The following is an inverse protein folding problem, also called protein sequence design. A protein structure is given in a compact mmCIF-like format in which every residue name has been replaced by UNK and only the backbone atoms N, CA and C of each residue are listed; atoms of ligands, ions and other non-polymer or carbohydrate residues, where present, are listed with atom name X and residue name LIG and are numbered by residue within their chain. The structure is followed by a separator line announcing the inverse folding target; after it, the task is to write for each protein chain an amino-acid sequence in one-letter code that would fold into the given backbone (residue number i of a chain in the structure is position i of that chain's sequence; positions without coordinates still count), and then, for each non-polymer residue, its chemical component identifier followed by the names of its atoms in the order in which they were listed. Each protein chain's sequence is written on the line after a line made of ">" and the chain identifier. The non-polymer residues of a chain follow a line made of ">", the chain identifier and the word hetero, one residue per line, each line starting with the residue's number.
data_IF_588358746482
#
_entry.id   IF_588358746482
#
_cell.length_a   1.000
_cell.length_b   1.000
_cell.length_c   1.000
_cell.angle_alpha   90.00
_cell.angle_beta   90.00
_cell.angle_gamma   90.00
#
_symmetry.space_group_name_H-M   'P 1'
#
loop_
_entity.id
_entity.type
_entity.pdbx_description
1 polymer ?
#
# COMPACT_ATOMS: atom_id res chain seq x y z
N UNK A 1 7.38 -14.76 48.61
CA UNK A 1 7.61 -16.25 48.25
C UNK A 1 6.63 -15.83 46.93
N UNK A 2 7.54 -15.44 45.45
CA UNK A 2 8.69 -14.88 45.29
C UNK A 2 8.42 -13.65 43.84
N UNK A 3 8.98 -12.15 43.77
CA UNK A 3 8.90 -11.99 42.56
C UNK A 3 10.11 -12.50 41.45
N UNK A 4 11.09 -13.35 41.92
CA UNK A 4 11.96 -14.06 41.28
C UNK A 4 11.60 -14.67 39.79
N UNK A 5 10.08 -15.52 39.64
CA UNK A 5 9.98 -16.62 38.94
C UNK A 5 9.56 -15.45 37.37
N UNK A 6 8.67 -14.46 37.67
CA UNK A 6 8.55 -14.15 36.55
C UNK A 6 9.43 -12.90 35.65
N UNK A 7 10.43 -12.37 36.95
CA UNK A 7 11.20 -11.66 35.91
C UNK A 7 12.61 -12.66 35.96
N UNK A 8 12.88 -13.76 36.32
CA UNK A 8 13.62 -15.08 35.32
C UNK A 8 13.49 -15.09 33.98
N UNK A 9 11.81 -16.01 34.19
CA UNK A 9 11.02 -16.03 32.74
C UNK A 9 11.51 -14.85 31.48
N UNK A 10 11.11 -13.60 32.25
CA UNK A 10 11.63 -12.64 31.33
C UNK A 10 12.51 -12.61 30.56
N UNK A 11 13.76 -12.81 31.38
CA UNK A 11 15.26 -12.41 30.89
C UNK A 11 15.11 -13.76 30.23
N UNK A 12 14.95 -15.30 30.22
CA UNK A 12 14.95 -16.18 29.53
C UNK A 12 13.95 -15.65 27.86
N UNK A 13 12.72 -14.91 28.06
CA UNK A 13 12.23 -14.52 26.40
C UNK A 13 13.14 -13.41 25.87
N UNK A 14 13.60 -12.59 26.49
CA UNK A 14 14.65 -11.48 26.32
C UNK A 14 16.21 -12.24 25.67
N UNK A 15 16.59 -12.78 26.32
CA UNK A 15 17.87 -13.89 25.57
C UNK A 15 17.30 -15.08 24.53
N UNK A 16 16.24 -14.90 24.09
CA UNK A 16 15.42 -16.10 23.36
C UNK A 16 15.51 -17.02 23.66
N UNK A 17 15.28 -17.44 24.52
CA UNK A 17 15.24 -18.72 25.54
C UNK A 17 14.30 -19.39 24.91
N UNK A 18 13.31 -19.34 24.18
CA UNK A 18 11.66 -19.46 23.85
C UNK A 18 11.13 -20.11 24.36
N UNK A 19 11.70 -21.61 24.31
CA UNK A 19 10.98 -22.96 24.40
C UNK A 19 11.40 -22.95 26.46
N UNK A 20 12.69 -22.93 26.53
CA UNK A 20 12.50 -22.43 28.46
C UNK A 20 11.47 -21.51 28.67
N UNK A 21 11.26 -20.59 28.25
CA UNK A 21 10.16 -19.54 28.66
C UNK A 21 8.83 -19.73 28.50
N UNK A 22 8.38 -20.45 27.19
CA UNK A 22 7.10 -20.97 27.43
C UNK A 22 6.81 -22.03 28.50
N UNK A 23 7.47 -22.57 28.75
CA UNK A 23 7.24 -23.93 29.44
C UNK A 23 7.19 -23.58 31.17
N UNK A 24 8.11 -22.44 31.25
CA UNK A 24 8.17 -21.93 32.61
C UNK A 24 6.91 -21.01 32.90
N UNK A 25 6.38 -20.23 31.43
CA UNK A 25 5.30 -19.39 31.48
C UNK A 25 3.97 -20.32 31.79
N UNK A 26 3.90 -21.43 31.31
CA UNK A 26 2.91 -22.50 31.58
C UNK A 26 2.57 -22.90 32.83
N UNK A 27 3.93 -23.08 33.48
CA UNK A 27 3.64 -23.62 34.92
C UNK A 27 3.29 -22.37 36.00
N UNK A 28 3.84 -20.98 35.62
CA UNK A 28 3.65 -19.69 36.25
C UNK A 28 1.85 -20.09 36.04
N UNK A 29 1.40 -19.72 34.72
CA UNK A 29 0.19 -19.13 34.47
C UNK A 29 -0.65 -20.71 35.11
N UNK A 30 -0.42 -21.65 35.26
CA UNK A 30 -1.57 -22.48 35.72
C UNK A 30 -1.49 -22.18 37.83
N UNK A 31 -0.35 -21.62 37.97
CA UNK A 31 -0.16 -21.50 39.54
C UNK A 31 -0.96 -19.94 39.83
N UNK A 32 -0.58 -18.92 38.83
CA UNK A 32 -1.40 -17.48 38.70
C UNK A 32 -1.99 -17.06 37.27
N UNK A 33 -3.18 -17.52 37.73
CA UNK A 33 -3.98 -17.17 35.68
C UNK A 33 -4.35 -15.66 36.13
N UNK A 34 -4.44 -15.07 37.29
CA UNK A 34 -5.25 -13.86 37.05
C UNK A 34 -3.88 -12.82 37.03
N UNK A 35 -2.50 -12.48 36.75
CA UNK A 35 -1.45 -12.04 36.51
C UNK A 35 -1.23 -11.54 34.58
N UNK A 36 -1.77 -10.56 34.71
CA UNK A 36 -1.87 -9.62 33.31
C UNK A 36 -0.21 -9.73 32.81
N UNK A 37 0.65 -9.45 33.85
CA UNK A 37 2.06 -9.65 33.29
C UNK A 37 2.77 -10.50 32.55
N UNK A 38 2.51 -11.67 32.75
CA UNK A 38 2.73 -12.97 32.85
C UNK A 38 2.26 -13.33 31.38
N UNK A 39 0.90 -13.22 31.22
CA UNK A 39 -0.06 -12.95 29.92
C UNK A 39 0.49 -12.57 28.86
N UNK A 40 1.09 -10.73 29.29
CA UNK A 40 1.68 -9.99 28.03
C UNK A 40 3.04 -10.77 28.15
N UNK A 41 3.52 -11.23 28.72
CA UNK A 41 4.61 -12.06 28.58
C UNK A 41 4.90 -13.59 27.68
N UNK A 42 3.49 -14.48 27.62
CA UNK A 42 3.52 -15.00 26.96
C UNK A 42 3.04 -14.70 25.41
N UNK A 43 2.33 -13.39 25.30
CA UNK A 43 2.14 -13.17 24.26
C UNK A 43 3.90 -12.39 23.95
N UNK A 44 4.25 -12.00 24.03
CA UNK A 44 5.66 -12.06 23.76
C UNK A 44 6.33 -12.86 23.28
N UNK A 45 6.70 -13.91 23.67
CA UNK A 45 7.35 -15.32 23.63
C UNK A 45 6.86 -16.10 22.51
N UNK A 46 5.00 -16.16 22.06
CA UNK A 46 4.55 -16.73 21.24
C UNK A 46 4.71 -15.78 19.92
N UNK A 47 5.11 -14.52 20.19
CA UNK A 47 5.43 -13.70 18.71
C UNK A 47 6.90 -14.22 18.58
N UNK A 48 7.34 -14.05 18.88
CA UNK A 48 9.09 -14.41 19.25
C UNK A 48 9.03 -15.66 18.47
N UNK A 49 8.08 -16.62 18.94
CA UNK A 49 8.19 -18.16 17.94
C UNK A 49 7.31 -18.22 16.71
N UNK A 50 7.48 -17.20 16.15
CA UNK A 50 6.53 -16.78 14.89
C UNK A 50 4.98 -17.69 14.85
N UNK A 51 4.48 -17.41 15.84
CA UNK A 51 3.04 -17.85 16.32
C UNK A 51 1.91 -16.59 16.55
N UNK A 52 1.50 -15.56 15.70
CA UNK A 52 1.22 -14.63 15.44
C UNK A 52 -0.44 -14.61 16.16
N UNK A 53 -1.34 -15.75 16.13
CA UNK A 53 -2.35 -15.81 16.77
C UNK A 53 -2.32 -16.34 17.84
N UNK A 54 -1.39 -16.91 18.87
CA UNK A 54 -1.60 -17.23 19.98
C UNK A 54 -0.62 -16.04 20.57
N UNK A 55 0.18 -15.33 19.73
CA UNK A 55 0.52 -13.98 20.46
C UNK A 55 -0.85 -12.87 20.62
N UNK A 56 -1.76 -12.98 19.98
CA UNK A 56 -3.05 -12.06 20.01
C UNK A 56 -3.77 -12.59 21.08
N UNK A 57 -3.78 -13.84 21.10
CA UNK A 57 -4.93 -14.48 22.19
C UNK A 57 -4.45 -13.80 23.84
N UNK A 58 -3.28 -13.78 23.92
CA UNK A 58 -2.56 -13.83 25.23
C UNK A 58 -2.51 -12.50 25.84
N UNK A 59 -2.41 -11.41 24.39
CA UNK A 59 -2.62 -10.18 24.62
C UNK A 59 -3.70 -9.37 24.87
N UNK A 60 -4.75 -10.60 24.60
CA UNK A 60 -5.94 -9.63 24.87
C UNK A 60 -6.54 -10.24 25.85
N UNK A 61 -6.21 -11.45 26.59
CA UNK A 61 -6.20 -12.02 27.77
C UNK A 61 -5.60 -11.17 28.94
N UNK A 62 -4.20 -10.84 28.80
CA UNK A 62 -3.78 -9.37 29.45
C UNK A 62 -4.55 -8.86 30.00
N UNK A 63 -5.12 -7.91 28.79
CA UNK A 63 -6.16 -7.08 28.62
C UNK A 63 -7.56 -7.09 29.25
N UNK A 64 -7.76 -8.22 29.38
CA UNK A 64 -8.85 -8.42 29.81
C UNK A 64 -8.75 -8.46 31.40
N UNK A 65 -7.91 -8.97 31.82
CA UNK A 65 -7.62 -9.33 33.46
C UNK A 65 -7.08 -7.90 34.17
N UNK A 66 -6.60 -7.22 33.43
CA UNK A 66 -6.63 -5.54 33.71
C UNK A 66 -7.03 -4.28 32.58
N UNK A 67 -8.21 -4.31 32.47
CA UNK A 67 -9.12 -3.47 31.45
C UNK A 67 -8.58 -1.92 31.29
N UNK A 68 -8.73 -1.31 32.82
CA UNK A 68 -8.06 -0.08 33.20
C UNK A 68 -6.63 -0.38 33.02
N UNK A 69 -5.62 -0.71 32.86
CA UNK A 69 -4.09 -0.39 32.79
C UNK A 69 -4.05 0.40 31.54
N UNK A 70 -3.55 1.58 31.33
CA UNK A 70 -3.07 2.35 30.14
C UNK A 70 -2.00 2.11 29.74
N UNK A 71 -0.66 1.16 30.20
CA UNK A 71 0.26 0.72 29.76
C UNK A 71 0.08 -0.68 28.79
N UNK A 72 -0.99 -1.28 29.72
CA UNK A 72 -1.36 -2.09 29.27
C UNK A 72 -1.82 -2.10 27.75
N UNK A 73 -2.80 -1.01 27.86
CA UNK A 73 -3.52 -0.92 26.38
C UNK A 73 -2.81 -0.73 25.40
N UNK A 74 -1.59 0.23 25.64
CA UNK A 74 -0.91 0.90 24.86
C UNK A 74 0.14 -0.16 24.02
N UNK A 75 0.46 -1.24 25.22
CA UNK A 75 1.39 -2.18 24.58
C UNK A 75 0.22 -3.31 24.04
N UNK A 76 -0.65 -3.59 23.99
CA UNK A 76 -1.90 -4.53 23.40
C UNK A 76 -1.93 -4.20 22.16
N UNK A 77 -2.29 -2.90 21.86
CA UNK A 77 -2.42 -2.06 20.77
C UNK A 77 -1.21 -2.01 19.88
N UNK A 78 -0.16 -1.98 20.76
CA UNK A 78 1.37 -1.76 19.90
C UNK A 78 1.40 -2.84 18.81
N UNK A 79 0.96 -4.36 19.63
CA UNK A 79 1.14 -5.62 19.60
C UNK A 79 -0.02 -5.73 17.99
N UNK A 80 -1.05 -5.10 17.97
CA UNK A 80 -2.34 -5.56 16.91
C UNK A 80 -1.25 -4.42 15.75
N UNK A 81 -0.78 -3.52 15.92
CA UNK A 81 0.09 -2.51 15.11
C UNK A 81 0.73 -3.84 14.55
N UNK A 82 1.46 -3.95 15.15
CA UNK A 82 2.53 -4.92 14.84
C UNK A 82 2.03 -6.56 13.94
N UNK A 83 0.68 -6.89 14.29
CA UNK A 83 0.24 -7.92 13.77
C UNK A 83 -0.83 -7.48 12.75
N UNK A 84 -1.13 -6.46 12.24
CA UNK A 84 -1.72 -5.90 10.94
C UNK A 84 -3.30 -5.91 11.53
N UNK A 85 -3.27 -5.89 12.63
CA UNK A 85 -4.81 -5.92 13.22
C UNK A 85 -5.16 -4.59 13.65
N UNK A 86 -5.36 -4.30 12.18
CA UNK A 86 -5.65 -2.48 12.45
C UNK A 86 -7.05 -2.10 13.23
N UNK A 87 -8.36 -2.72 13.06
CA UNK A 87 -9.58 -2.51 13.76
C UNK A 87 -9.68 -2.56 14.78
N UNK A 88 -8.92 -3.88 15.56
CA UNK A 88 -8.91 -4.09 16.70
C UNK A 88 -7.41 -2.86 17.49
N UNK A 89 -6.81 -2.85 16.98
CA UNK A 89 -5.63 -2.25 17.32
C UNK A 89 -6.20 -0.65 18.07
N UNK A 90 -7.26 -0.18 16.74
CA UNK A 90 -7.99 0.73 16.73
C UNK A 90 -8.81 0.87 17.85
N UNK A 91 -9.60 -0.04 18.21
CA UNK A 91 -10.31 -0.27 19.38
C UNK A 91 -9.92 0.05 20.63
N UNK A 92 -8.44 -0.65 20.58
CA UNK A 92 -7.80 -0.61 21.99
C UNK A 92 -7.15 1.08 22.37
N UNK A 93 -6.46 1.38 21.35
CA UNK A 93 -5.94 2.60 21.72
C UNK A 93 -6.48 3.96 21.55
N UNK A 94 -7.82 3.61 20.98
CA UNK A 94 -8.73 5.00 21.02
C UNK A 94 -9.06 4.70 22.53
N UNK A 95 -9.52 4.19 23.57
CA UNK A 95 -9.79 3.77 24.76
C UNK A 95 -8.43 4.19 25.42
N UNK A 96 -7.26 4.57 24.85
CA UNK A 96 -5.53 5.69 26.22
C UNK A 96 -6.56 6.74 26.66
N UNK A 97 -6.48 6.85 27.79
CA UNK A 97 -6.44 7.67 28.44
C UNK A 97 -5.82 9.21 28.00
N UNK A 98 -7.27 10.26 28.18
CA UNK A 98 -6.77 11.86 27.26
C UNK A 98 -5.75 12.44 28.00
N UNK A 99 -5.01 13.95 27.87
CA UNK A 99 -4.59 14.16 26.15
C UNK A 99 -3.50 12.56 26.05
N UNK A 100 -3.30 12.22 24.89
CA UNK A 100 -2.06 11.61 24.32
C UNK A 100 -1.39 11.89 23.96
N UNK A 101 -0.17 11.23 23.87
CA UNK A 101 1.31 12.08 23.88
C UNK A 101 1.34 11.88 22.08
N UNK A 102 2.40 12.42 21.30
CA UNK A 102 2.39 12.38 19.87
C UNK A 102 2.65 11.09 19.53
N UNK A 103 3.76 10.19 20.47
CA UNK A 103 4.14 8.83 19.61
C UNK A 103 2.46 7.92 20.34
N UNK A 104 1.67 7.91 21.13
CA UNK A 104 0.38 7.28 21.16
C UNK A 104 -0.80 7.98 19.92
N UNK A 105 -0.61 9.25 19.62
CA UNK A 105 -0.77 10.13 18.24
C UNK A 105 -0.51 9.16 16.93
N UNK A 106 0.49 9.07 17.07
CA UNK A 106 1.02 8.29 15.88
C UNK A 106 0.93 7.42 15.67
N UNK A 107 0.73 6.64 17.38
CA UNK A 107 0.39 4.81 16.76
C UNK A 107 -1.30 4.90 16.47
N UNK A 108 -2.07 6.15 17.17
CA UNK A 108 -3.30 5.98 16.77
C UNK A 108 -4.00 6.15 15.26
N UNK A 109 -2.79 7.06 14.58
CA UNK A 109 -3.07 7.34 13.17
C UNK A 109 -2.91 6.30 12.33
N UNK A 110 -1.53 5.32 12.79
CA UNK A 110 -1.06 3.85 12.15
C UNK A 110 -2.85 3.07 12.16
N UNK A 111 -3.14 2.66 13.23
CA UNK A 111 -4.37 2.03 13.25
C UNK A 111 -5.29 2.50 12.35
N UNK A 112 -6.08 3.48 12.78
CA UNK A 112 -7.03 4.51 11.22
C UNK A 112 -6.34 4.20 10.17
N UNK A 113 -5.21 4.21 9.86
CA UNK A 113 -4.78 4.32 8.13
C UNK A 113 -5.37 2.68 7.49
N UNK A 114 -4.24 1.91 8.46
CA UNK A 114 -4.65 0.39 8.58
C UNK A 114 -6.06 0.16 8.22
N UNK A 115 -6.50 0.05 9.01
CA UNK A 115 -8.53 0.29 9.37
C UNK A 115 -8.97 0.97 8.29
N UNK A 116 -8.67 1.62 7.29
CA UNK A 116 -9.10 2.54 6.58
C UNK A 116 -9.56 4.31 6.62
N UNK A 117 -9.69 4.46 7.36
CA UNK A 117 -9.80 5.76 8.30
C UNK A 117 -9.00 6.46 8.23
N UNK A 118 -8.88 6.66 6.95
CA UNK A 118 -7.57 7.34 6.43
C UNK A 118 -7.94 9.69 6.75
N UNK A 119 -8.93 9.93 6.99
CA UNK A 119 -9.27 11.35 7.49
C UNK A 119 -8.99 11.63 8.34
N UNK A 120 -9.34 10.61 9.80
CA UNK A 120 -8.61 10.56 10.79
C UNK A 120 -7.18 9.97 11.42
N UNK A 121 -6.87 8.94 10.15
CA UNK A 121 -5.16 8.60 10.30
C UNK A 121 -4.53 10.28 10.31
N UNK A 122 -4.93 11.04 9.00
CA UNK A 122 -4.28 12.46 8.67
C UNK A 122 -4.30 13.52 10.09
N UNK A 123 -5.50 13.55 10.50
CA UNK A 123 -5.75 14.30 11.54
C UNK A 123 -4.27 13.94 12.68
N UNK A 124 -4.78 12.92 13.28
CA UNK A 124 -3.33 12.01 14.02
C UNK A 124 -2.27 12.67 13.65
N UNK A 125 -1.86 12.07 12.57
CA UNK A 125 -0.79 12.48 11.76
C UNK A 125 -0.23 13.99 11.87
N UNK A 126 -0.73 14.58 11.32
CA UNK A 126 -0.94 16.17 11.81
C UNK A 126 -0.48 16.87 13.09
N UNK A 127 -1.46 16.17 14.32
CA UNK A 127 -1.10 16.56 15.38
C UNK A 127 0.25 16.04 16.09
N UNK A 128 0.49 14.57 16.10
CA UNK A 128 1.66 13.80 16.16
C UNK A 128 2.94 14.91 15.93
N UNK A 129 3.08 14.90 14.13
CA UNK A 129 3.77 15.45 13.84
C UNK A 129 4.26 17.34 14.08
N UNK A 130 3.07 17.80 14.51
CA UNK A 130 3.51 19.43 15.19
C UNK A 130 3.78 19.71 16.60
N UNK A 131 3.42 18.72 17.20
CA UNK A 131 3.70 18.28 18.49
C UNK A 131 5.29 17.50 18.81
N UNK A 132 5.83 16.65 17.84
CA UNK A 132 7.10 16.56 18.02
C UNK A 132 7.82 15.91 16.58
N UNK A 133 8.15 17.52 15.99
CA UNK A 133 8.68 17.52 14.27
C UNK A 133 10.07 17.27 14.88
N UNK A 134 10.80 16.62 15.80
CA UNK A 134 11.93 16.40 15.81
C UNK A 134 12.09 14.89 15.53
N UNK A 135 11.12 14.02 15.44
CA UNK A 135 10.52 12.76 15.70
C UNK A 135 10.65 12.04 13.73
N UNK A 136 11.82 11.87 13.36
CA UNK A 136 11.53 12.30 11.74
C UNK A 136 10.40 10.89 11.14
N UNK A 137 10.47 10.11 12.15
CA UNK A 137 9.61 8.53 11.24
C UNK A 137 8.25 9.09 11.27
N UNK A 138 7.93 10.27 11.96
CA UNK A 138 6.36 10.84 12.28
C UNK A 138 6.16 11.68 10.63
N UNK A 139 6.97 12.30 10.72
CA UNK A 139 7.09 13.51 9.83
C UNK A 139 7.00 12.22 7.99
N UNK A 140 7.95 11.73 8.28
CA UNK A 140 7.65 10.43 7.11
C UNK A 140 6.90 9.85 6.76
N UNK A 141 6.15 9.36 8.16
CA UNK A 141 4.54 8.98 7.83
C UNK A 141 3.38 9.34 7.61
N UNK A 142 3.47 10.52 8.02
CA UNK A 142 2.64 11.94 7.32
C UNK A 142 2.86 12.53 6.07
N UNK A 143 3.93 12.34 5.32
CA UNK A 143 4.09 12.76 4.34
C UNK A 143 3.55 11.42 2.98
N UNK A 144 3.68 10.45 3.59
CA UNK A 144 3.71 9.13 2.61
C UNK A 144 2.20 9.18 2.77
N UNK A 145 1.44 9.47 3.70
CA UNK A 145 -0.10 9.54 4.14
C UNK A 145 -0.46 10.56 3.27
N UNK A 146 0.15 11.84 2.75
CA UNK A 146 -0.35 13.01 2.74
C UNK A 146 0.28 12.38 0.68
N UNK A 147 0.86 11.55 0.37
CA UNK A 147 0.75 11.30 -1.02
C UNK A 147 -0.16 10.28 -1.27
N UNK A 148 -0.03 8.88 -0.76
CA UNK A 148 -1.36 8.35 -0.92
C UNK A 148 -2.74 8.94 -1.00
N UNK A 149 -3.04 10.35 -0.04
CA UNK A 149 -4.44 10.45 -0.49
C UNK A 149 -3.90 11.86 -1.37
N UNK A 150 -3.00 11.95 -2.12
CA UNK A 150 -3.27 12.55 -3.21
C UNK A 150 -3.15 13.96 -3.34
N UNK A 151 -2.00 14.38 -1.68
CA UNK A 151 -1.59 15.63 -1.52
C UNK A 151 -0.06 15.87 -1.52
N UNK A 152 0.98 15.43 -2.62
CA UNK A 152 1.76 15.22 -2.87
C UNK A 152 2.31 16.57 -2.58
N UNK A 153 2.21 17.82 -2.87
CA UNK A 153 2.50 19.38 -2.41
C UNK A 153 2.60 19.45 -1.07
N UNK A 154 2.09 19.08 -0.31
CA UNK A 154 1.73 18.87 1.09
C UNK A 154 2.86 18.26 1.45
N UNK A 155 3.08 16.34 0.89
CA UNK A 155 4.03 15.33 1.42
C UNK A 155 5.49 16.21 1.48
N UNK A 156 5.72 16.56 0.10
CA UNK A 156 7.03 17.82 -0.42
C UNK A 156 7.23 18.92 0.58
N UNK A 157 6.31 19.54 1.02
CA UNK A 157 6.07 20.25 1.64
C UNK A 157 6.69 20.08 3.49
N UNK A 158 6.00 19.11 3.88
CA UNK A 158 6.61 18.54 5.13
C UNK A 158 8.38 17.68 5.12
N UNK A 159 8.22 17.16 4.24
CA UNK A 159 9.80 16.24 3.94
C UNK A 159 10.92 17.36 3.55
N UNK A 160 10.74 18.39 3.11
CA UNK A 160 11.44 19.85 3.11
C UNK A 160 11.74 20.91 4.28
N UNK A 161 10.27 21.10 4.80
CA UNK A 161 10.39 22.36 5.80
C UNK A 161 11.15 21.74 7.04
N UNK A 162 11.76 20.42 7.25
CA UNK A 162 12.64 19.98 8.69
C UNK A 162 13.62 19.73 8.06
N UNK A 163 14.98 19.34 8.80
CA UNK A 163 16.15 18.68 8.56
C UNK A 163 16.01 16.94 8.85
N UNK A 164 14.66 16.50 8.47
CA UNK A 164 14.42 15.28 8.68
C UNK A 164 15.41 13.67 8.29
N UNK A 165 16.67 14.25 7.73
CA UNK A 165 17.49 13.49 7.63
C UNK A 165 17.34 12.72 5.92
N UNK A 166 18.53 12.14 5.26
CA UNK A 166 19.18 11.23 4.25
C UNK A 166 17.69 10.72 3.48
N UNK A 167 16.76 9.88 4.69
CA UNK A 167 15.98 9.50 3.95
C UNK A 167 14.41 10.53 3.29
N UNK A 168 14.07 11.11 4.10
CA UNK A 168 13.43 12.30 4.03
C UNK A 168 13.39 13.29 2.58
N UNK A 169 15.05 13.33 3.09
CA UNK A 169 15.80 13.89 1.65
C UNK A 169 15.42 13.27 0.02
N UNK A 170 15.99 12.00 0.52
CA UNK A 170 15.84 11.20 -0.78
C UNK A 170 14.14 11.06 -1.53
N UNK A 171 13.00 10.79 -0.08
CA UNK A 171 12.00 10.81 -0.30
C UNK A 171 11.33 11.82 -1.52
N UNK A 172 11.76 13.09 -0.44
CA UNK A 172 11.02 14.83 -1.00
C UNK A 172 12.19 14.19 -2.90
N UNK A 173 13.00 13.87 -3.24
CA UNK A 173 13.66 14.36 -4.28
C UNK A 173 13.03 12.87 -5.29
N UNK A 174 12.48 12.56 -4.79
CA UNK A 174 11.81 11.32 -5.62
C UNK A 174 10.33 12.10 -6.04
N UNK A 175 9.62 12.62 -4.61
CA UNK A 175 8.23 12.88 -4.81
C UNK A 175 8.49 14.33 -5.82
N UNK A 176 9.43 14.89 -5.88
CA UNK A 176 9.89 15.82 -6.93
C UNK A 176 9.93 15.66 -8.40
N UNK A 177 10.78 14.62 -8.60
CA UNK A 177 10.67 13.58 -9.99
C UNK A 177 9.42 14.16 -11.17
N UNK A 178 8.00 14.13 -10.62
CA UNK A 178 7.05 14.63 -11.21
C UNK A 178 6.70 15.86 -12.03
N UNK A 179 7.57 16.78 -10.92
CA UNK A 179 7.85 18.26 -11.06
C UNK A 179 8.73 19.00 -11.74
N UNK A 180 9.84 18.19 -11.62
CA UNK A 180 11.21 18.86 -12.12
C UNK A 180 11.43 18.52 -13.70
N UNK A 181 12.42 18.55 -14.58
CA UNK A 181 13.17 18.19 -15.67
C UNK A 181 13.65 17.04 -15.25
N UNK A 182 14.47 15.66 -16.15
CA UNK A 182 14.96 14.80 -15.85
C UNK A 182 16.00 15.00 -15.74
N UNK A 183 16.99 15.95 -15.89
CA UNK A 183 18.34 16.66 -15.38
C UNK A 183 18.34 17.21 -13.80
N UNK A 184 17.21 17.95 -13.93
CA UNK A 184 16.95 18.53 -12.57
C UNK A 184 17.13 17.42 -10.99
N UNK A 185 16.07 16.54 -11.79
CA UNK A 185 15.38 15.00 -10.74
C UNK A 185 16.73 14.27 -10.65
N UNK A 186 18.21 14.18 -11.79
CA UNK A 186 19.06 13.43 -11.74
C UNK A 186 19.94 14.36 -10.50
N UNK A 187 20.17 15.23 -10.49
CA UNK A 187 20.98 16.08 -9.77
C UNK A 187 20.62 16.07 -8.57
N UNK A 188 18.74 16.42 -8.24
CA UNK A 188 18.34 16.17 -6.91
C UNK A 188 18.59 14.91 -6.00
N UNK A 189 17.97 13.85 -6.87
CA UNK A 189 18.06 12.30 -6.38
C UNK A 189 20.02 11.98 -5.99
N UNK A 190 20.84 12.47 -6.61
CA UNK A 190 22.14 12.34 -6.22
C UNK A 190 22.66 12.77 -4.92
N UNK A 191 22.06 14.31 -4.88
CA UNK A 191 22.75 14.99 -3.40
C UNK A 191 21.70 14.62 -2.36
N UNK A 192 20.93 13.68 -2.53
CA UNK A 192 19.73 13.01 -1.11
C UNK A 192 20.27 11.21 -1.17
N UNK A 193 19.95 11.20 0.29
CA UNK A 193 19.91 9.68 0.85
C UNK A 193 21.69 9.17 0.76
N UNK A 194 21.63 8.11 1.47
CA UNK A 194 22.83 7.61 1.07
C UNK A 194 23.51 7.16 0.08
N UNK A 195 24.40 7.00 -0.04
CA UNK A 195 25.03 6.34 -1.27
C UNK A 195 24.80 4.55 -1.02
N UNK A 196 24.39 4.18 -2.13
CA UNK A 196 23.99 2.36 -2.13
C UNK A 196 22.47 2.64 -1.48
N UNK A 197 21.85 3.32 -1.33
CA UNK A 197 20.35 3.28 -0.69
C UNK A 197 19.55 2.20 -1.50
N UNK A 198 19.20 1.61 -1.61
CA UNK A 198 18.12 0.64 -2.65
C UNK A 198 17.49 1.96 -3.29
N UNK A 199 16.50 2.41 -2.60
CA UNK A 199 15.69 3.17 -3.33
C UNK A 199 16.71 4.19 -4.13
N UNK A 200 17.13 5.09 -4.07
CA UNK A 200 18.41 6.31 -4.28
C UNK A 200 18.83 5.52 -5.80
N UNK A 201 19.51 4.45 -5.13
CA UNK A 201 20.08 3.58 -6.57
C UNK A 201 19.16 3.08 -7.66
N UNK A 202 17.95 2.76 -7.42
CA UNK A 202 16.91 2.57 -8.64
C UNK A 202 16.43 3.52 -9.04
N UNK A 203 16.14 4.36 -8.47
CA UNK A 203 15.34 5.99 -9.45
C UNK A 203 16.63 6.32 -10.02
N UNK A 204 18.13 6.47 -9.69
CA UNK A 204 19.33 6.88 -10.52
C UNK A 204 19.08 5.80 -11.57
N UNK A 205 18.67 4.64 -11.50
CA UNK A 205 18.68 3.53 -12.62
C UNK A 205 17.98 3.95 -13.81
N UNK A 206 16.12 4.29 -13.59
CA UNK A 206 15.88 4.75 -13.91
C UNK A 206 15.94 5.95 -15.00
N UNK A 207 16.77 6.85 -14.47
CA UNK A 207 16.90 8.08 -14.75
C UNK A 207 18.37 7.77 -16.38
N UNK A 208 18.98 6.95 -15.50
CA UNK A 208 19.55 6.47 -16.53
C UNK A 208 19.88 5.66 -17.55
N UNK A 209 18.13 4.83 -17.51
CA UNK A 209 17.69 4.38 -18.64
C UNK A 209 17.15 4.99 -19.55
N UNK A 210 16.76 5.97 -18.93
CA UNK A 210 16.01 7.17 -19.25
C UNK A 210 16.81 8.47 -20.42
N UNK A 211 18.08 8.01 -20.35
CA UNK A 211 19.36 8.55 -20.89
C UNK A 211 19.53 7.71 -21.77
N UNK A 212 19.33 6.47 -21.97
CA UNK A 212 19.78 5.44 -22.61
C UNK A 212 20.97 4.91 -22.17
N UNK A 213 21.44 4.68 -21.27
CA UNK A 213 22.80 4.58 -20.57
C UNK A 213 21.91 3.25 -19.43
N UNK A 214 22.00 2.05 -20.55
CA UNK A 214 22.01 0.42 -19.85
C UNK A 214 22.92 -0.36 -19.08
N UNK A 215 24.31 0.03 -19.36
CA UNK A 215 25.48 -0.37 -18.71
C UNK A 215 25.47 0.61 -17.37
N UNK A 216 25.12 2.27 -17.56
CA UNK A 216 24.69 2.69 -16.08
C UNK A 216 23.58 2.27 -14.83
N UNK A 217 22.65 2.10 -15.68
CA UNK A 217 21.24 1.30 -14.77
C UNK A 217 21.66 -0.14 -14.12
N UNK A 218 22.56 -0.88 -14.62
CA UNK A 218 22.68 -2.28 -14.20
C UNK A 218 23.73 -1.76 -13.07
N UNK A 219 24.78 -1.31 -13.48
CA UNK A 219 25.70 -0.95 -12.44
C UNK A 219 25.29 -0.81 -11.05
N UNK A 220 24.39 0.13 -11.26
CA UNK A 220 23.45 0.87 -10.12
C UNK A 220 23.14 0.08 -9.09
N UNK A 221 22.24 -0.75 -9.63
CA UNK A 221 21.49 -2.01 -8.64
C UNK A 221 22.47 -3.45 -8.73
N UNK A 222 23.62 -3.39 -9.20
CA UNK A 222 24.29 -4.99 -9.03
C UNK A 222 24.84 -5.43 -7.52
N UNK A 223 25.06 -4.34 -6.71
CA UNK A 223 25.51 -4.38 -5.73
C UNK A 223 24.67 -4.26 -4.61
N UNK A 224 22.89 -4.07 -4.78
CA UNK A 224 21.98 -4.18 -3.86
C UNK A 224 22.27 -5.24 -2.87
N UNK A 225 21.94 -4.99 -2.10
CA UNK A 225 20.81 -6.55 -1.09
C UNK A 225 19.70 -7.34 -1.92
N UNK A 226 20.11 -8.75 -1.96
CA UNK A 226 19.11 -9.90 -2.11
C UNK A 226 17.51 -9.40 -1.90
N UNK A 227 16.56 -9.64 -2.52
CA UNK A 227 15.38 -10.28 -2.06
C UNK A 227 15.04 -8.82 -2.22
N UNK A 228 14.98 -7.74 -2.76
CA UNK A 228 14.55 -6.58 -3.17
C UNK A 228 13.62 -6.01 -4.16
N UNK A 229 13.68 -7.44 -5.23
CA UNK A 229 13.45 -7.59 -6.43
C UNK A 229 13.84 -6.32 -7.47
N UNK A 230 14.90 -5.68 -7.12
CA UNK A 230 15.43 -4.97 -8.00
C UNK A 230 15.51 -5.05 -9.75
N UNK A 231 16.29 -6.38 -9.78
CA UNK A 231 16.61 -6.22 -11.12
C UNK A 231 15.47 -6.52 -11.93
N UNK A 232 14.01 -6.79 -10.95
CA UNK A 232 12.67 -6.90 -11.81
C UNK A 232 11.83 -5.65 -12.25
N UNK A 233 12.38 -4.48 -11.36
CA UNK A 233 12.39 -3.28 -11.18
C UNK A 233 13.16 -2.37 -12.48
N UNK A 234 14.72 -2.74 -12.51
CA UNK A 234 15.21 -2.12 -13.76
C UNK A 234 14.62 -3.12 -15.07
N UNK A 235 14.52 -4.43 -14.87
CA UNK A 235 13.75 -5.10 -16.70
C UNK A 235 12.26 -4.03 -16.55
N UNK A 236 11.32 -4.04 -15.95
CA UNK A 236 10.58 -3.11 -15.85
C UNK A 236 11.07 -1.50 -16.54
N UNK A 237 11.49 -0.99 -16.08
CA UNK A 237 11.64 0.28 -16.42
C UNK A 237 12.70 0.42 -17.97
N UNK A 238 13.10 -0.73 -18.07
CA UNK A 238 13.77 -0.78 -19.72
C UNK A 238 12.70 -1.19 -20.39
N UNK A 239 11.56 -2.04 -19.92
CA UNK A 239 10.29 -2.19 -20.54
C UNK A 239 9.60 -1.21 -21.54
N UNK A 240 9.38 -0.26 -20.10
CA UNK A 240 8.10 0.50 -20.53
C UNK A 240 9.07 2.14 -20.90
N UNK A 241 10.61 2.10 -21.18
CA UNK A 241 11.23 3.08 -21.88
C UNK A 241 11.03 2.60 -23.29
N UNK A 242 11.04 1.24 -23.65
CA UNK A 242 11.35 0.59 -25.27
C UNK A 242 9.48 0.50 -25.93
N UNK A 243 9.19 0.26 -24.94
CA UNK A 243 7.45 0.12 -25.41
C UNK A 243 6.41 1.11 -25.32
N UNK A 244 6.94 2.28 -23.95
CA UNK A 244 6.00 3.83 -24.19
C UNK A 244 7.65 4.86 -24.07
N UNK A 245 7.79 5.14 -25.51
CA UNK A 245 8.89 6.07 -25.25
C UNK A 245 8.55 7.43 -25.14
N UNK A 246 7.53 7.31 -25.38
CA UNK A 246 6.42 8.94 -25.41
C UNK A 246 5.93 8.86 -24.06
N UNK A 247 5.70 7.70 -23.19
CA UNK A 247 4.82 7.64 -21.85
C UNK A 247 5.71 8.41 -20.91
N UNK A 248 5.18 9.31 -19.91
CA UNK A 248 5.40 10.02 -19.09
C UNK A 248 5.61 8.96 -17.57
N UNK A 249 7.00 9.03 -16.90
CA UNK A 249 6.96 8.14 -15.78
C UNK A 249 6.48 8.95 -14.26
N UNK A 250 5.84 9.01 -13.56
CA UNK A 250 5.36 9.01 -12.76
C UNK A 250 6.00 8.50 -11.57
N UNK A 251 5.83 9.17 -10.02
CA UNK A 251 6.75 8.78 -8.86
C UNK A 251 5.20 8.81 -7.91
N UNK A 252 4.39 9.32 -8.42
CA UNK A 252 3.28 9.74 -7.39
C UNK A 252 1.98 9.20 -7.47
N UNK A 253 0.83 8.45 -6.86
CA UNK A 253 -0.16 7.84 -7.99
C UNK A 253 -1.17 9.03 -8.59
N UNK A 254 -1.27 10.36 -8.12
CA UNK A 254 -2.05 11.56 -8.47
C UNK A 254 -2.35 11.94 -9.71
N UNK A 255 -0.74 12.49 -10.17
CA UNK A 255 0.10 13.23 -11.49
C UNK A 255 -0.89 12.21 -12.38
N UNK A 256 -0.38 10.77 -12.30
CA UNK A 256 -0.57 9.52 -13.22
C UNK A 256 -2.27 9.31 -13.84
N UNK A 257 -3.06 9.46 -12.23
CA UNK A 257 -4.52 9.48 -12.15
C UNK A 257 -5.46 10.36 -13.23
N UNK A 258 -4.69 12.08 -12.69
CA UNK A 258 -5.19 13.02 -13.65
C UNK A 258 -4.95 12.49 -14.88
N UNK A 259 -3.69 12.51 -15.39
CA UNK A 259 -3.55 11.90 -16.55
C UNK A 259 -4.36 11.07 -17.43
N UNK A 260 -4.48 10.31 -16.91
CA UNK A 260 -5.80 8.85 -17.63
C UNK A 260 -6.98 9.55 -16.96
N UNK A 261 -7.57 10.21 -16.58
CA UNK A 261 -8.78 10.71 -16.60
C UNK A 261 -8.90 12.27 -17.15
N UNK A 262 -8.06 12.92 -18.10
CA UNK A 262 -8.36 13.74 -18.65
C UNK A 262 -7.77 13.19 -20.28
N UNK A 263 -7.24 11.85 -20.53
CA UNK A 263 -7.45 11.36 -21.76
C UNK A 263 -8.25 10.02 -22.10
N UNK A 264 -9.04 10.08 -21.47
CA UNK A 264 -10.09 9.26 -21.40
C UNK A 264 -11.42 9.79 -22.59
N UNK A 265 -12.46 8.92 -23.01
CA UNK A 265 -13.05 9.06 -23.87
C UNK A 265 -14.09 10.11 -23.02
N UNK A 266 -14.54 11.38 -23.81
CA UNK A 266 -15.09 12.25 -22.96
C UNK A 266 -16.85 11.92 -22.40
N UNK A 267 -17.39 10.76 -22.72
CA UNK A 267 -18.64 10.06 -22.49
C UNK A 267 -18.22 8.55 -21.86
N UNK A 268 -18.48 7.85 -20.51
CA UNK A 268 -18.32 6.70 -20.59
C UNK A 268 -18.80 6.30 -19.06
N UNK A 269 -18.53 5.29 -18.91
CA UNK A 269 -18.75 4.68 -17.71
C UNK A 269 -16.76 4.55 -16.74
N UNK A 270 -16.78 5.01 -15.67
CA UNK A 270 -15.59 4.64 -14.73
C UNK A 270 -15.93 3.97 -13.81
N UNK A 271 -15.15 3.04 -13.86
CA UNK A 271 -15.04 1.80 -12.68
C UNK A 271 -13.93 1.58 -12.40
N UNK A 272 -13.58 0.90 -11.22
CA UNK A 272 -12.46 0.60 -10.35
C UNK A 272 -12.92 -1.24 -10.08
N UNK A 273 -11.81 -2.09 -9.99
CA UNK A 273 -11.97 -3.08 -9.63
C UNK A 273 -10.87 -3.12 -8.88
N UNK A 274 -11.05 -3.58 -7.43
CA UNK A 274 -9.98 -4.17 -6.04
C UNK A 274 -10.08 -2.61 -6.04
N UNK A 275 -11.33 -2.30 -4.85
CA UNK A 275 -11.46 -0.61 -4.18
C UNK A 275 -10.68 -1.04 -2.38
N UNK A 276 -10.70 -2.40 -2.58
CA UNK A 276 -10.54 -1.92 -0.62
C UNK A 276 -11.24 -1.14 0.14
N UNK A 277 -10.24 -0.47 0.85
CA UNK A 277 -11.29 1.05 1.62
C UNK A 277 -11.83 1.91 0.90
N UNK A 278 -11.34 2.36 -0.05
CA UNK A 278 -12.36 3.27 -1.06
C UNK A 278 -11.06 4.45 -1.51
N UNK A 279 -10.21 4.54 -0.89
CA UNK A 279 -8.40 5.16 -1.34
C UNK A 279 -8.77 6.16 -2.86
N UNK A 280 -8.67 4.64 -3.82
CA UNK A 280 -8.02 5.38 -5.07
C UNK A 280 -9.70 5.49 -5.65
N UNK A 281 -10.40 4.82 -5.23
CA UNK A 281 -12.50 5.25 -5.95
C UNK A 281 -12.33 6.83 -5.52
N UNK A 282 -12.51 7.07 -4.22
CA UNK A 282 -12.70 8.46 -3.71
C UNK A 282 -11.48 9.09 -4.54
N UNK A 283 -10.36 9.05 -4.77
CA UNK A 283 -9.47 9.64 -5.79
C UNK A 283 -9.65 10.02 -6.71
N UNK A 284 -10.68 8.73 -7.94
CA UNK A 284 -11.35 9.08 -9.10
C UNK A 284 -12.25 9.76 -8.96
N UNK A 285 -13.24 9.53 -7.98
CA UNK A 285 -14.76 10.06 -7.35
C UNK A 285 -14.59 11.57 -7.77
N UNK A 286 -13.71 12.35 -6.74
CA UNK A 286 -13.48 13.33 -6.79
C UNK A 286 -12.73 14.30 -8.15
N UNK A 287 -12.17 13.62 -9.18
CA UNK A 287 -11.52 14.38 -10.01
C UNK A 287 -12.11 13.55 -11.36
N UNK A 288 -13.51 13.34 -10.73
CA UNK A 288 -14.47 12.83 -11.91
C UNK A 288 -15.86 13.30 -12.41
N UNK A 289 -16.28 14.20 -12.73
CA UNK A 289 -17.74 14.89 -13.17
C UNK A 289 -18.90 13.53 -13.03
N UNK A 290 -18.85 12.52 -13.82
CA UNK A 290 -19.70 11.67 -13.51
C UNK A 290 -19.88 9.99 -12.31
N UNK A 291 -20.72 9.32 -12.06
CA UNK A 291 -20.42 8.28 -11.34
C UNK A 291 -19.15 7.41 -11.15
N UNK A 292 -18.85 6.89 -10.43
CA UNK A 292 -17.50 6.14 -10.70
C UNK A 292 -18.29 4.91 -9.68
N UNK A 293 -18.04 4.04 -10.28
CA UNK A 293 -18.36 2.44 -9.93
C UNK A 293 -17.16 1.43 -9.34
N UNK A 294 -17.14 1.40 -8.13
CA UNK A 294 -16.12 0.31 -7.92
C UNK A 294 -16.64 -1.30 -7.68
N UNK A 295 -15.99 -2.11 -7.48
CA UNK A 295 -16.43 -3.73 -7.38
C UNK A 295 -15.10 -4.10 -6.33
N UNK A 296 -15.93 -4.88 -5.71
CA UNK A 296 -14.50 -5.36 -4.47
C UNK A 296 -15.55 -6.47 -4.10
N UNK A 297 -15.27 -7.37 -3.42
CA UNK A 297 -15.58 -9.07 -2.33
C UNK A 297 -15.39 -8.56 -0.58
N UNK A 298 -14.20 -7.47 -0.67
CA UNK A 298 -13.58 -6.82 0.52
C UNK A 298 -13.29 -8.66 1.16
N UNK A 299 -13.14 -9.55 0.89
CA UNK A 299 -12.56 -10.45 1.31
C UNK A 299 -11.30 -10.81 1.19
N UNK A 300 -10.35 -10.14 0.36
CA UNK A 300 -9.05 -10.28 -0.62
C UNK A 300 -9.20 -11.01 -1.60
N UNK A 301 -7.83 -11.36 -1.64
CA UNK A 301 -7.42 -12.42 -3.02
C UNK A 301 -7.84 -13.65 -2.46
N UNK A 302 -8.31 -14.52 -3.35
CA UNK A 302 -9.24 -15.11 -3.21
C UNK A 302 -8.15 -16.53 -3.93
N UNK A 303 -7.08 -16.50 -4.45
CA UNK A 303 -6.17 -17.22 -4.69
C UNK A 303 -4.67 -16.49 -4.38
N UNK A 304 -3.09 -17.58 -4.72
CA UNK A 304 -2.13 -17.32 -4.46
C UNK A 304 -1.71 -16.96 -5.83
N UNK A 305 -1.10 -15.81 -6.58
CA UNK A 305 -0.08 -15.97 -8.08
C UNK A 305 0.98 -14.65 -7.79
N UNK A 306 2.21 -15.60 -8.01
CA UNK A 306 3.35 -14.85 -7.69
C UNK A 306 3.89 -14.59 -6.43
N UNK A 307 3.77 -12.79 -6.33
CA UNK A 307 4.21 -12.47 -4.88
C UNK A 307 2.94 -12.14 -4.28
N UNK A 308 1.84 -12.31 -4.60
CA UNK A 308 0.77 -11.99 -4.33
C UNK A 308 0.09 -13.53 -3.34
N UNK A 309 -1.13 -13.23 -2.30
CA UNK A 309 -1.08 -14.37 -1.28
C UNK A 309 -2.47 -14.51 -0.58
N UNK A 310 -3.34 -15.73 -1.47
CA UNK A 310 -4.45 -15.49 -0.68
C UNK A 310 -4.89 -15.14 0.48
N UNK A 311 -6.12 -14.27 0.80
CA UNK A 311 -6.61 -12.90 1.59
C UNK A 311 -5.88 -11.92 2.31
N UNK A 312 -4.69 -11.72 1.48
CA UNK A 312 -4.08 -10.50 2.02
C UNK A 312 -5.14 -9.95 1.31
N UNK A 313 -4.88 -8.31 1.54
CA UNK A 313 -5.72 -7.27 1.00
C UNK A 313 -7.33 -7.31 1.50
N UNK A 314 -7.86 -8.56 2.12
CA UNK A 314 -8.62 -8.16 2.77
C UNK A 314 -9.37 -6.69 3.69
N UNK A 315 -10.52 -6.54 3.34
CA UNK A 315 -10.95 -5.26 3.99
C UNK A 315 -12.18 -5.34 4.69
N UNK A 316 -12.49 -6.07 6.00
CA UNK A 316 -13.14 -6.29 6.59
C UNK A 316 -14.67 -5.21 7.00
N UNK A 317 -15.54 -5.05 6.45
CA UNK A 317 -16.28 -3.86 6.77
C UNK A 317 -16.37 -2.87 5.93
N UNK A 318 -15.34 -2.61 4.22
CA UNK A 318 -15.66 -2.41 3.04
C UNK A 318 -15.07 -0.84 3.47
N UNK A 319 -14.98 0.34 2.90
CA UNK A 319 -15.24 1.71 3.18
C UNK A 319 -15.59 2.23 3.63
N UNK A 320 -15.49 3.01 4.91
CA UNK A 320 -16.41 3.81 5.85
C UNK A 320 -16.76 4.99 5.82
N UNK A 321 -16.02 5.67 4.46
CA UNK A 321 -15.95 6.91 3.83
C UNK A 321 -16.18 6.67 2.10
N UNK A 322 -17.54 7.41 1.27
CA UNK A 322 -17.14 7.56 -0.05
C UNK A 322 -17.59 8.57 -0.58
N UNK A 323 -17.20 9.13 -1.63
CA UNK A 323 -17.40 10.57 -2.26
C UNK A 323 -18.73 9.86 -2.75
N UNK A 324 -19.70 11.71 -2.97
CA UNK A 324 -20.78 11.37 -3.55
C UNK A 324 -21.70 10.84 -4.54
N UNK A 325 -20.40 11.00 -5.46
CA UNK A 325 -20.74 10.12 -6.56
C UNK A 325 -20.00 8.71 -6.99
N UNK A 326 -19.20 8.39 -5.30
CA UNK A 326 -18.60 6.66 -5.65
C UNK A 326 -20.08 5.64 -5.31
N UNK A 327 -19.94 4.77 -6.37
CA UNK A 327 -21.17 3.68 -6.09
C UNK A 327 -20.29 2.53 -5.86
N UNK A 328 -20.63 1.51 -5.07
CA UNK A 328 -20.28 0.12 -4.69
C UNK A 328 -21.07 -1.13 -4.96
N UNK A 329 -20.06 -2.31 -5.56
CA UNK A 329 -20.60 -3.60 -6.07
C UNK A 329 -20.32 -4.07 -5.07
N UNK A 330 -20.51 -4.55 -4.23
CA UNK A 330 -20.06 -6.00 -2.97
C UNK A 330 -20.34 -7.35 -3.70
N UNK A 331 -19.31 -8.10 -3.79
CA UNK A 331 -19.19 -9.50 -4.61
C UNK A 331 -18.18 -9.87 -5.41
N UNK A 332 -17.72 -10.93 -5.97
CA UNK A 332 -17.49 -11.49 -6.63
C UNK A 332 -17.44 -10.85 -7.96
N UNK A 333 -16.49 -10.36 -8.95
CA UNK A 333 -16.64 -9.94 -10.30
C UNK A 333 -17.84 -10.56 -11.19
N UNK A 334 -17.83 -12.02 -11.24
CA UNK A 334 -18.38 -12.81 -12.01
C UNK A 334 -20.00 -12.69 -11.54
N UNK A 335 -20.21 -12.06 -10.35
CA UNK A 335 -21.59 -12.02 -9.84
C UNK A 335 -21.70 -10.44 -10.29
N UNK A 336 -21.80 -9.62 -9.47
CA UNK A 336 -21.48 -8.44 -9.36
C UNK A 336 -21.45 -7.74 -10.74
N UNK A 337 -20.48 -7.38 -11.87
CA UNK A 337 -20.24 -6.82 -12.88
C UNK A 337 -21.25 -7.77 -14.35
N UNK A 338 -21.09 -8.98 -14.43
CA UNK A 338 -22.44 -8.61 -15.22
C UNK A 338 -24.22 -8.04 -14.95
N UNK A 339 -24.60 -8.33 -13.67
CA UNK A 339 -25.29 -7.83 -13.20
C UNK A 339 -25.60 -6.26 -13.28
N UNK A 340 -24.65 -5.58 -13.02
CA UNK A 340 -24.37 -4.23 -13.24
C UNK A 340 -24.19 -3.52 -14.88
N UNK A 341 -23.85 -4.58 -15.73
CA UNK A 341 -23.44 -4.14 -17.34
C UNK A 341 -24.86 -4.26 -17.71
N UNK A 342 -25.94 -5.38 -16.72
CA UNK A 342 -27.15 -5.41 -17.69
C UNK A 342 -28.33 -4.26 -17.39
N UNK A 343 -27.94 -3.59 -16.10
CA UNK A 343 -28.40 -2.92 -15.83
C UNK A 343 -28.14 -0.94 -16.29
N UNK A 344 -27.00 -1.11 -16.70
CA UNK A 344 -26.23 0.41 -16.52
C UNK A 344 -25.82 -0.02 -18.85
N UNK A 345 -26.38 0.95 -19.23
CA UNK A 345 -25.94 1.26 -20.52
C UNK A 345 -24.35 2.24 -20.24
N UNK A 346 -23.78 2.32 -21.44
CA UNK A 346 -22.81 3.04 -21.78
C UNK A 346 -21.38 2.33 -22.12
N UNK A 347 -20.77 2.70 -22.84
CA UNK A 347 -18.83 2.71 -23.04
C UNK A 347 -17.98 2.88 -22.11
N UNK A 348 -17.29 2.30 -22.18
CA UNK A 348 -16.07 2.51 -20.96
C UNK A 348 -15.35 3.95 -21.33
N UNK A 349 -15.38 4.61 -20.47
CA UNK A 349 -14.29 6.06 -20.74
C UNK A 349 -12.99 5.47 -20.13
N UNK A 350 -13.05 5.45 -18.54
CA UNK A 350 -11.83 4.94 -17.71
C UNK A 350 -11.84 3.63 -16.60
N UNK A 351 -10.97 2.68 -16.72
CA UNK A 351 -10.83 1.86 -15.76
C UNK A 351 -9.90 1.68 -14.86
N UNK A 352 -10.00 1.63 -13.71
CA UNK A 352 -8.83 1.65 -12.71
C UNK A 352 -8.86 0.03 -12.56
N UNK A 353 -8.12 -0.54 -13.18
CA UNK A 353 -7.41 -2.37 -13.25
C UNK A 353 -6.78 -2.79 -11.34
N UNK A 354 -7.05 -2.85 -10.31
CA UNK A 354 -6.58 -2.43 -9.20
C UNK A 354 -7.18 -4.21 -8.21
N UNK A 355 -7.40 -5.37 -8.95
CA UNK A 355 -7.36 -6.61 -8.72
C UNK A 355 -6.40 -7.72 -8.41
N UNK A 356 -4.71 -6.99 -8.85
CA UNK A 356 -3.89 -7.56 -8.41
C UNK A 356 -3.67 -9.19 -9.16
N UNK A 357 -4.15 -9.96 -9.50
CA UNK A 357 -3.75 -11.28 -9.81
C UNK A 357 -4.19 -11.36 -11.26
N UNK A 358 -3.83 -12.20 -12.38
CA UNK A 358 -3.81 -11.86 -13.77
C UNK A 358 -4.96 -12.57 -13.90
N UNK A 359 -5.59 -13.69 -13.29
CA UNK A 359 -7.21 -14.30 -13.73
C UNK A 359 -8.62 -13.65 -13.33
N UNK A 360 -7.96 -13.08 -12.06
CA UNK A 360 -9.22 -11.56 -11.73
C UNK A 360 -9.40 -10.50 -13.11
N UNK A 361 -8.10 -10.34 -13.21
CA UNK A 361 -7.77 -9.06 -14.45
C UNK A 361 -8.65 -9.90 -15.73
N UNK A 362 -8.16 -11.25 -16.24
CA UNK A 362 -8.54 -11.73 -17.38
C UNK A 362 -10.16 -11.71 -17.37
N UNK A 363 -10.94 -11.72 -16.56
CA UNK A 363 -12.31 -12.17 -16.13
C UNK A 363 -12.73 -10.69 -16.71
N UNK A 364 -12.28 -9.77 -16.15
CA UNK A 364 -12.59 -8.29 -15.49
C UNK A 364 -12.78 -7.83 -17.03
N UNK A 365 -11.81 -8.22 -18.00
CA UNK A 365 -11.44 -7.83 -19.24
C UNK A 365 -12.67 -8.63 -20.29
N UNK A 366 -12.87 -9.59 -20.42
CA UNK A 366 -13.47 -10.75 -21.39
C UNK A 366 -14.86 -9.86 -20.45
N UNK A 367 -15.63 -9.59 -19.57
CA UNK A 367 -16.52 -9.43 -19.25
C UNK A 367 -16.81 -7.54 -19.97
N UNK A 368 -15.58 -7.18 -19.40
CA UNK A 368 -15.65 -5.43 -20.28
C UNK A 368 -15.59 -5.51 -21.78
N UNK A 369 -15.10 -6.21 -22.15
CA UNK A 369 -14.55 -6.59 -24.12
C UNK A 369 -16.12 -5.64 -24.45
N UNK A 370 -17.31 -5.70 -24.38
CA UNK A 370 -18.45 -5.66 -25.12
C UNK A 370 -18.34 -3.55 -25.30
N UNK A 371 -17.96 -2.94 -23.91
CA UNK A 371 -18.53 -1.76 -23.69
C UNK A 371 -17.05 -1.28 -24.46
N UNK A 372 -15.75 -1.50 -24.41
CA UNK A 372 -14.29 -1.42 -24.73
C UNK A 372 -14.87 -0.48 -25.85
N UNK A 373 -13.92 0.64 -26.36
CA UNK A 373 -14.04 1.82 -27.63
C UNK A 373 -12.94 2.50 -27.50
N UNK A 374 -12.40 2.99 -28.54
CA UNK A 374 -10.92 3.93 -28.84
C UNK A 374 -11.64 5.00 -27.93
N UNK A 375 -10.29 5.78 -27.19
CA UNK A 375 -10.17 6.43 -26.10
C UNK A 375 -10.90 5.70 -24.47
N UNK A 376 -11.02 4.43 -24.65
CA UNK A 376 -11.03 3.85 -23.11
C UNK A 376 -9.82 4.05 -22.79
N UNK A 377 -9.54 4.45 -21.52
CA UNK A 377 -8.40 4.24 -20.59
C UNK A 377 -8.15 3.46 -19.39
N UNK A 378 -7.49 2.50 -19.67
CA UNK A 378 -7.04 1.78 -18.39
C UNK A 378 -6.08 1.79 -17.59
N UNK A 379 -6.06 1.97 -16.00
CA UNK A 379 -5.08 1.99 -15.09
C UNK A 379 -4.57 0.67 -14.61
N UNK A 380 -3.54 0.26 -14.86
CA UNK A 380 -3.47 -0.98 -13.64
C UNK A 380 -2.86 -0.62 -12.73
N UNK A 381 -2.73 -1.70 -11.73
CA UNK A 381 -2.08 -1.28 -10.17
C UNK A 381 -1.05 -2.56 -10.30
N UNK A 382 -1.03 -3.39 -10.51
CA UNK A 382 -0.07 -4.50 -10.90
C UNK A 382 0.76 -5.08 -11.76
N UNK A 383 1.08 -3.77 -12.85
CA UNK A 383 0.91 -4.15 -13.98
C UNK A 383 2.70 -4.50 -14.28
N UNK A 384 3.88 -3.73 -13.69
CA UNK A 384 5.51 -3.71 -13.32
C UNK A 384 6.12 -3.71 -12.57
N UNK A 385 7.40 -3.58 -12.28
CA UNK A 385 8.26 -3.21 -11.45
C UNK A 385 8.11 -4.27 -9.89
N UNK A 386 7.36 -5.60 -9.86
CA UNK A 386 7.96 -6.67 -9.08
C UNK A 386 8.25 -7.92 -9.33
N UNK A 387 8.97 -9.24 -8.63
CA UNK A 387 9.91 -10.01 -9.44
C UNK A 387 8.57 -11.23 -10.09
N UNK A 388 8.40 -11.32 -11.16
CA UNK A 388 7.54 -12.09 -12.19
C UNK A 388 6.72 -11.08 -12.28
N UNK A 389 6.31 -10.12 -12.74
CA UNK A 389 5.67 -9.15 -12.97
C UNK A 389 5.05 -9.51 -14.51
N UNK A 390 5.89 -10.13 -15.54
CA UNK A 390 5.68 -10.94 -16.71
C UNK A 390 4.11 -11.97 -16.46
N UNK A 391 3.79 -12.42 -15.71
CA UNK A 391 3.11 -13.80 -15.17
C UNK A 391 1.61 -12.96 -14.72
N UNK A 392 1.88 -11.74 -14.32
CA UNK A 392 0.71 -10.84 -13.68
C UNK A 392 -0.13 -10.02 -14.36
N UNK A 393 -0.80 -8.89 -14.24
CA UNK A 393 -2.36 -8.03 -14.93
C UNK A 393 -0.88 -7.67 -16.61
N UNK A 394 0.34 -7.80 -16.46
CA UNK A 394 0.56 -7.60 -17.71
C UNK A 394 0.04 -8.42 -18.65
N UNK A 395 0.51 -9.98 -18.57
CA UNK A 395 0.08 -11.09 -19.40
C UNK A 395 -1.05 -11.13 -19.54
N UNK A 396 -1.92 -10.54 -18.58
CA UNK A 396 -3.49 -10.66 -18.62
C UNK A 396 -4.11 -9.90 -19.81
N UNK A 397 -2.84 -8.62 -20.03
CA UNK A 397 -3.61 -7.45 -20.73
C UNK A 397 -3.05 -8.09 -21.91
N UNK A 398 -1.54 -8.08 -22.52
CA UNK A 398 -1.05 -8.75 -23.55
C UNK A 398 -1.98 -9.66 -24.46
N UNK A 399 -2.40 -10.84 -23.73
CA UNK A 399 -3.62 -11.82 -24.32
C UNK A 399 -4.26 -11.38 -24.83
N UNK A 400 -4.71 -10.62 -23.69
CA UNK A 400 -6.78 -10.06 -23.86
C UNK A 400 -6.50 -9.01 -25.72
N UNK A 401 -5.51 -8.46 -25.60
CA UNK A 401 -5.60 -7.18 -26.22
C UNK A 401 -5.02 -7.82 -27.44
N UNK A 402 -4.34 -8.63 -27.98
CA UNK A 402 -4.02 -9.40 -28.52
C UNK A 402 -5.12 -10.34 -29.18
N UNK A 403 -5.99 -10.90 -28.65
CA UNK A 403 -6.80 -11.74 -29.33
C UNK A 403 -7.91 -11.27 -29.60
N UNK A 404 -7.79 -9.91 -28.76
CA UNK A 404 -9.61 -8.87 -28.70
C UNK A 404 -9.21 -7.41 -30.25
N UNK A 405 -7.87 -8.30 -30.54
CA UNK A 405 -7.02 -7.00 -31.93
C UNK A 405 -7.40 -5.78 -31.24
N UNK A 406 -7.10 -5.38 -30.14
CA UNK A 406 -7.04 -3.89 -29.67
C UNK A 406 -5.50 -3.30 -29.67
N UNK A 407 -5.32 -1.94 -30.02
CA UNK A 407 -4.51 -1.37 -30.60
C UNK A 407 -4.13 -0.38 -29.15
N UNK A 408 -3.48 -0.10 -28.57
CA UNK A 408 -3.28 0.76 -27.74
C UNK A 408 -2.00 1.20 -27.95
N UNK A 409 -1.97 2.55 -27.01
CA UNK A 409 -0.36 3.36 -26.48
C UNK A 409 -0.18 3.21 -24.81
N UNK A 410 1.17 3.85 -24.88
CA UNK A 410 0.98 3.97 -23.21
C UNK A 410 1.18 5.29 -22.37
N UNK A 411 0.38 5.65 -21.57
CA UNK A 411 0.68 6.98 -21.28
C UNK A 411 1.37 7.43 -20.30
N UNK A 412 1.66 6.48 -19.69
CA UNK A 412 2.76 6.29 -18.44
C UNK A 412 2.79 5.50 -17.58
N UNK A 413 3.62 5.30 -16.65
CA UNK A 413 4.50 4.21 -16.09
C UNK A 413 4.55 5.07 -14.41
N UNK A 414 4.69 4.21 -13.42
CA UNK A 414 5.48 4.19 -12.17
C UNK A 414 6.27 3.43 -11.67
N UNK A 415 7.59 2.73 -12.08
CA UNK A 415 8.37 2.08 -11.94
C UNK A 415 9.05 1.97 -11.04
N UNK A 416 9.46 3.77 -10.57
CA UNK A 416 10.40 3.51 -9.54
C UNK A 416 9.68 3.27 -7.84
N UNK A 417 8.23 4.09 -7.70
CA UNK A 417 7.66 3.78 -6.64
C UNK A 417 6.61 3.23 -6.30
N UNK A 418 6.01 2.79 -7.22
CA UNK A 418 4.85 2.05 -8.01
C UNK A 418 5.09 0.73 -8.52
N UNK A 419 3.95 -0.09 -9.21
CA UNK A 419 4.03 -0.99 -9.96
C UNK A 419 2.85 -0.97 -11.18
N UNK A 420 2.96 0.32 -11.39
CA UNK A 420 1.47 0.72 -12.44
C UNK A 420 1.68 1.16 -13.86
N UNK A 421 0.98 0.91 -14.81
CA UNK A 421 1.00 1.36 -15.80
C UNK A 421 -0.32 2.07 -16.55
N UNK A 422 -0.24 2.83 -17.02
CA UNK A 422 -1.63 3.97 -17.99
C UNK A 422 -1.32 3.33 -19.14
N UNK A 423 -2.63 3.31 -19.68
CA UNK A 423 -2.54 3.04 -21.32
C UNK A 423 -4.02 3.17 -21.68
N UNK A 424 -4.40 3.42 -23.14
CA UNK A 424 -5.35 4.29 -23.76
C UNK A 424 -5.35 3.45 -25.09
N UNK A 425 -6.65 2.75 -25.46
CA UNK A 425 -6.88 2.24 -26.73
C UNK A 425 -7.35 3.02 -27.74
N UNK A 426 -7.07 2.69 -28.62
CA UNK A 426 -6.62 3.82 -29.71
C UNK A 426 -7.26 3.21 -31.58
N UNK A 427 -7.74 1.84 -30.82
CA UNK A 427 -8.58 1.31 -31.70
C UNK A 427 -8.92 -0.47 -31.37
N UNK A 428 -9.49 -0.61 -32.31
CA UNK A 428 -10.36 -2.11 -31.89
C UNK A 428 -10.82 -2.63 -33.32
N UNK A 429 -10.39 -3.95 -33.68
CA UNK A 429 -10.47 -4.57 -34.85
C UNK A 429 -11.55 -4.84 -35.04
N UNK A 430 -12.16 -5.10 -36.11
CA UNK A 430 -13.58 -5.95 -36.22
C UNK A 430 -13.60 -7.61 -35.96
#
# INVERSE_FOLDING_TARGET
>A
MSEQPLAEITKAVEAGRLQEAVAALAEYLQAEPGDPNAWFLQSRASLAQGKPEAAWQAARQALAIAPDSPNLRYAVGNLGLRLARYPEALDILDKLPRPLSPDQQYRLAQACWGAGQYKQSLEHFEYAADNAPQVHEISIALARAYVALGRDEHAIWVLERLPLGDQAELLAAIYRFDHDDLAGSAERIRGAGKEGDPLRQTALAGIALLQGDDAGAEALIRDLPDGGGWPARVESMRYARDHGPDARWFTTPVPMLETGLAAQAEDGLILEFGVQYGRSLNQIAVRSQGTVHGFDSFQGLPDSEGVFRAGSQAAPGGPTHLANNARLYTGLFQQTLPAFLAETDGLLSFVHMDCALASSTEQVLELLKPRMQSGTVLLFGDYLAYPGWQDGQYRAWQRFADAAGIRYEYLGFSPITETRALLRITGISA
#
